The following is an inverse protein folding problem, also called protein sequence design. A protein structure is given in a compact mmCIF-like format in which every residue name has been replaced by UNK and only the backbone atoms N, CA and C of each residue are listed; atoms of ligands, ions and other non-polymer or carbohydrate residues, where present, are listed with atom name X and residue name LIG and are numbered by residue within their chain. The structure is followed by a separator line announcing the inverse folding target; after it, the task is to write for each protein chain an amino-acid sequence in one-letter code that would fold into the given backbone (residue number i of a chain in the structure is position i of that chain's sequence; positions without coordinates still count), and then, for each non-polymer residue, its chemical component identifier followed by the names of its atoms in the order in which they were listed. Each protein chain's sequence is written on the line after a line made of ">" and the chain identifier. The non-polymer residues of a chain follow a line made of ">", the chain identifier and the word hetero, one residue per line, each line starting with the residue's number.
data_IF_391326557373
#
_entry.id   IF_391326557373
#
_cell.length_a   1.000
_cell.length_b   1.000
_cell.length_c   1.000
_cell.angle_alpha   90.00
_cell.angle_beta   90.00
_cell.angle_gamma   90.00
#
_symmetry.space_group_name_H-M   'P 1'
#
loop_
_entity.id
_entity.type
_entity.pdbx_description
1 polymer ?
#
# COMPACT_ATOMS: atom_id res chain seq x y z
N UNK A 1 -14.52 29.12 -15.82
CA UNK A 1 -13.29 28.44 -14.17
C UNK A 1 -14.56 27.25 -14.30
N UNK A 2 -15.06 26.11 -14.28
CA UNK A 2 -15.37 25.45 -13.87
C UNK A 2 -14.49 24.83 -12.72
N UNK A 3 -15.27 24.73 -11.48
CA UNK A 3 -14.16 23.96 -10.17
C UNK A 3 -14.80 22.03 -10.56
N UNK A 4 -13.70 22.03 -11.01
CA UNK A 4 -13.30 20.37 -10.56
C UNK A 4 -13.26 20.12 -9.40
N UNK A 5 -14.86 19.19 -9.23
CA UNK A 5 -14.96 18.71 -7.54
C UNK A 5 -13.82 17.75 -7.03
N UNK A 6 -13.11 17.93 -6.60
CA UNK A 6 -12.36 17.21 -5.62
C UNK A 6 -12.23 16.18 -5.37
N UNK A 7 -11.96 14.92 -5.57
CA UNK A 7 -12.66 13.64 -5.40
C UNK A 7 -12.33 13.44 -2.89
N UNK A 8 -12.76 13.22 -2.44
CA UNK A 8 -13.08 12.97 -1.37
C UNK A 8 -12.84 11.58 -1.12
N UNK A 9 -12.80 11.55 0.35
CA UNK A 9 -12.28 9.62 0.55
C UNK A 9 -14.22 9.60 0.49
N UNK A 10 -14.92 10.01 1.06
CA UNK A 10 -16.11 9.51 1.19
C UNK A 10 -16.31 8.95 -0.45
N UNK A 11 -16.58 9.74 -1.46
CA UNK A 11 -16.38 9.22 -2.88
C UNK A 11 -15.79 7.74 -2.96
N UNK A 12 -14.64 7.31 -2.85
CA UNK A 12 -13.34 6.57 -3.05
C UNK A 12 -14.27 4.79 -2.39
N UNK A 13 -15.37 5.49 -1.14
CA UNK A 13 -15.52 4.33 -0.40
C UNK A 13 -16.49 3.82 -1.18
N UNK A 14 -17.28 4.73 -2.03
CA UNK A 14 -18.69 4.13 -3.50
C UNK A 14 -17.48 3.47 -4.35
N UNK A 15 -16.44 3.26 -4.76
CA UNK A 15 -16.06 2.99 -5.98
C UNK A 15 -16.02 1.71 -6.48
N UNK A 16 -16.41 0.84 -6.72
CA UNK A 16 -15.85 -0.27 -7.37
C UNK A 16 -14.67 -0.58 -7.41
N UNK A 17 -14.36 -1.76 -7.84
CA UNK A 17 -12.80 -2.29 -7.77
C UNK A 17 -12.29 -1.46 -8.94
N UNK A 18 -12.85 -2.09 -10.11
CA UNK A 18 -13.02 -0.97 -11.50
C UNK A 18 -12.69 0.26 -11.52
N UNK A 19 -13.66 0.42 -11.28
CA UNK A 19 -13.45 2.08 -11.03
C UNK A 19 -12.36 2.82 -10.10
N UNK A 20 -12.28 1.96 -9.05
CA UNK A 20 -10.51 2.16 -8.18
C UNK A 20 -9.87 2.15 -8.57
N UNK A 21 -9.45 1.41 -9.74
CA UNK A 21 -8.67 1.05 -10.93
C UNK A 21 -8.74 2.04 -11.88
N UNK A 22 -9.70 2.21 -12.42
CA UNK A 22 -9.72 3.61 -13.55
C UNK A 22 -8.92 4.86 -13.12
N UNK A 23 -9.51 5.19 -11.85
CA UNK A 23 -8.66 6.30 -11.51
C UNK A 23 -7.43 6.44 -10.81
N UNK A 24 -7.13 4.87 -10.08
CA UNK A 24 -5.59 5.35 -9.93
C UNK A 24 -4.51 5.25 -11.29
N UNK A 25 -5.26 4.76 -12.47
CA UNK A 25 -4.26 4.88 -13.44
C UNK A 25 -4.17 5.92 -14.13
N UNK A 26 -4.60 7.06 -13.83
CA UNK A 26 -4.92 8.00 -13.97
C UNK A 26 -4.28 9.66 -12.87
N UNK A 27 -3.63 8.78 -12.01
CA UNK A 27 -2.89 9.27 -10.70
C UNK A 27 -1.42 9.83 -10.83
N UNK A 28 -0.90 10.35 -10.37
CA UNK A 28 0.76 10.45 -10.48
C UNK A 28 1.22 9.92 -8.86
N UNK A 29 2.45 9.43 -8.94
CA UNK A 29 2.75 9.04 -7.81
C UNK A 29 3.48 10.01 -6.58
N UNK A 30 3.01 10.19 -5.35
CA UNK A 30 3.41 11.21 -4.43
C UNK A 30 5.24 10.75 -4.58
N UNK A 31 5.57 11.93 -4.54
CA UNK A 31 7.36 12.46 -3.78
C UNK A 31 7.99 11.18 -2.76
N UNK A 32 8.64 10.64 -2.64
CA UNK A 32 9.20 10.42 -1.39
C UNK A 32 8.80 11.04 -0.20
N UNK A 33 9.28 12.20 -0.48
CA UNK A 33 9.51 13.33 0.77
C UNK A 33 8.04 13.81 0.95
N UNK A 34 6.87 13.42 0.50
CA UNK A 34 5.39 13.42 0.74
C UNK A 34 4.90 12.79 1.80
N UNK A 35 5.60 11.46 1.55
CA UNK A 35 5.40 10.34 2.57
C UNK A 35 5.96 10.38 3.35
N UNK A 36 5.90 10.69 4.85
CA UNK A 36 6.46 10.51 5.92
C UNK A 36 5.62 11.06 7.40
N UNK A 37 5.60 9.82 7.73
CA UNK A 37 4.44 9.29 8.51
C UNK A 37 3.56 8.20 8.99
N UNK A 38 2.37 8.94 9.53
CA UNK A 38 1.74 7.20 9.87
C UNK A 38 0.21 7.88 9.09
N UNK A 39 -0.26 6.72 8.36
CA UNK A 39 -1.48 7.02 7.69
C UNK A 39 -2.62 6.62 7.51
N UNK A 40 -3.70 7.05 8.62
CA UNK A 40 -5.10 5.43 8.63
C UNK A 40 -5.53 5.10 7.15
N UNK A 41 -5.84 4.05 7.01
CA UNK A 41 -5.85 2.96 5.89
C UNK A 41 -6.98 2.20 6.04
N UNK A 42 -7.61 2.73 5.50
CA UNK A 42 -9.28 2.09 4.92
C UNK A 42 -9.43 0.94 3.87
N UNK A 43 -9.16 -0.40 3.60
CA UNK A 43 -9.80 -0.88 2.82
C UNK A 43 -11.02 -0.23 1.84
N UNK A 44 -11.35 -0.14 0.72
CA UNK A 44 -12.08 0.21 -0.15
C UNK A 44 -12.97 -1.20 -0.49
N UNK A 45 -13.77 -1.22 -1.75
CA UNK A 45 -14.84 -2.59 -2.11
C UNK A 45 -13.22 -3.41 -2.45
N UNK A 46 -13.67 -5.04 -2.24
CA UNK A 46 -12.84 -6.16 -2.85
C UNK A 46 -13.29 -6.66 -3.50
N UNK A 47 -12.38 -7.58 -4.27
CA UNK A 47 -13.15 -8.18 -6.02
C UNK A 47 -13.55 -9.77 -5.31
N UNK A 48 -13.35 -10.44 -4.04
CA UNK A 48 -14.39 -11.23 -3.79
C UNK A 48 -14.20 -11.34 -2.11
N UNK A 49 -14.98 -12.10 -1.61
CA UNK A 49 -14.91 -12.67 -0.42
C UNK A 49 -13.62 -13.34 -0.08
N UNK A 50 -13.26 -14.34 -0.97
CA UNK A 50 -12.05 -15.15 -1.17
C UNK A 50 -10.48 -14.57 -0.31
N UNK A 51 -10.80 -12.85 -1.33
CA UNK A 51 -9.80 -12.09 -1.01
C UNK A 51 -10.15 -11.20 0.24
N UNK A 52 -11.04 -11.11 0.49
CA UNK A 52 -11.69 -10.60 2.20
C UNK A 52 -11.59 -11.69 2.97
N UNK A 53 -11.53 -12.85 2.72
CA UNK A 53 -10.81 -14.05 4.01
C UNK A 53 -9.32 -13.87 3.93
N UNK A 54 -8.31 -13.74 3.14
CA UNK A 54 -7.00 -13.77 3.53
C UNK A 54 -6.68 -12.49 3.46
N UNK A 55 -7.72 -11.10 3.27
CA UNK A 55 -7.67 -9.94 4.51
C UNK A 55 -7.93 -10.09 5.83
N UNK A 56 -8.41 -11.41 6.16
CA UNK A 56 -9.12 -11.82 7.04
C UNK A 56 -8.03 -12.19 7.96
N UNK A 57 -7.09 -13.02 7.69
CA UNK A 57 -5.84 -13.59 8.57
C UNK A 57 -5.24 -12.75 8.52
N UNK A 58 -4.40 -11.60 8.11
CA UNK A 58 -3.83 -10.59 7.76
C UNK A 58 -4.14 -9.09 8.44
N UNK A 59 -5.40 -8.71 8.53
CA UNK A 59 -5.92 -7.55 8.28
C UNK A 59 -7.14 -7.35 9.50
N UNK A 60 -7.80 -8.13 9.05
CA UNK A 60 -9.68 -8.08 9.29
C UNK A 60 -9.57 -9.00 10.69
N UNK A 61 -8.90 -9.51 11.77
CA UNK A 61 -9.05 -9.76 12.96
C UNK A 61 -9.45 -8.85 13.78
N UNK A 62 -11.29 -9.51 14.36
CA UNK A 62 -11.65 -8.08 15.15
C UNK A 62 -11.28 -7.37 16.46
N UNK A 63 -10.19 -8.23 16.92
CA UNK A 63 -8.97 -8.44 18.00
C UNK A 63 -7.70 -7.41 17.67
N UNK A 64 -7.26 -7.53 16.11
CA UNK A 64 -6.51 -6.75 16.01
C UNK A 64 -6.52 -6.02 14.76
N UNK A 65 -7.03 -5.33 14.45
CA UNK A 65 -8.08 -4.01 13.40
C UNK A 65 -6.59 -3.27 13.14
N UNK A 66 -6.64 -3.15 11.40
CA UNK A 66 -5.71 -2.51 10.73
C UNK A 66 -5.85 -1.13 11.26
N UNK A 67 -5.11 0.03 11.19
CA UNK A 67 -4.90 0.85 11.63
C UNK A 67 -4.78 1.82 10.65
N UNK A 68 -3.06 1.60 10.45
CA UNK A 68 -2.64 2.90 9.35
C UNK A 68 -1.02 2.16 8.63
N UNK A 69 -1.04 2.78 7.67
CA UNK A 69 0.33 2.26 6.82
C UNK A 69 1.40 3.72 6.92
N UNK A 70 2.51 3.19 7.93
CA UNK A 70 3.59 4.54 8.05
C UNK A 70 4.73 4.28 7.35
N UNK A 71 5.28 5.60 6.82
CA UNK A 71 6.08 5.82 6.01
C UNK A 71 7.48 6.69 6.53
N UNK A 72 8.93 6.65 6.33
CA UNK A 72 9.75 7.20 6.41
C UNK A 72 10.58 7.46 4.56
N UNK A 73 10.97 8.92 4.59
CA UNK A 73 12.21 8.72 3.39
C UNK A 73 13.39 8.38 4.04
N UNK A 74 14.06 7.43 3.11
CA UNK A 74 15.73 7.62 3.17
C UNK A 74 16.23 7.97 2.16
N UNK A 75 15.91 8.50 1.10
CA UNK A 75 16.51 9.41 0.32
C UNK A 75 15.52 9.64 -0.61
N UNK A 76 15.19 10.18 -2.07
CA UNK A 76 14.60 10.67 -3.40
C UNK A 76 14.15 9.76 -3.98
N UNK A 77 14.41 8.52 -3.96
CA UNK A 77 13.47 7.36 -4.59
C UNK A 77 13.52 6.02 -3.63
N UNK A 78 14.23 5.90 -2.25
CA UNK A 78 14.02 4.75 -1.41
C UNK A 78 13.51 5.26 -0.15
N UNK A 79 12.55 4.43 0.76
CA UNK A 79 12.25 4.35 2.16
C UNK A 79 11.85 3.34 2.63
N UNK A 80 10.96 3.44 3.96
CA UNK A 80 10.75 2.39 4.99
C UNK A 80 9.40 2.57 5.32
N UNK A 81 8.51 1.56 5.47
CA UNK A 81 7.48 1.37 6.00
C UNK A 81 7.05 0.24 6.50
N UNK A 82 6.13 0.60 7.87
CA UNK A 82 5.30 -0.77 8.31
C UNK A 82 3.66 -0.02 8.54
N UNK A 83 3.26 -1.40 8.46
CA UNK A 83 1.85 -1.13 9.12
C UNK A 83 1.48 -1.31 10.42
N UNK A 84 0.56 -0.84 11.07
CA UNK A 84 -0.06 -0.64 12.55
C UNK A 84 -1.09 -1.12 12.79
N UNK A 85 -1.10 -2.04 14.06
CA UNK A 85 -2.81 -2.84 14.34
C UNK A 85 -2.79 -2.73 16.04
N UNK A 86 -3.88 -2.76 16.02
CA UNK A 86 -4.82 -1.87 17.90
C UNK A 86 -3.91 -4.12 17.92
N UNK A 87 -3.87 -4.18 19.13
CA UNK A 87 -3.81 -5.60 19.83
C UNK A 87 -4.13 -4.82 21.43
N UNK A 88 -5.10 -5.90 22.11
CA UNK A 88 -5.38 -5.74 23.66
C UNK A 88 -4.96 -3.96 24.31
N UNK A 89 -5.86 -3.22 23.45
CA UNK A 89 -5.49 -1.95 23.58
C UNK A 89 -4.18 -0.92 23.24
N UNK A 90 -3.06 -1.76 22.61
CA UNK A 90 -2.32 -1.27 22.47
C UNK A 90 -1.66 -1.28 20.86
N UNK A 91 -1.21 -0.43 20.19
CA UNK A 91 -0.82 -0.07 18.99
C UNK A 91 0.43 -0.72 18.70
N UNK A 92 0.56 -1.58 17.36
CA UNK A 92 1.83 -2.10 17.74
C UNK A 92 2.46 -2.20 16.00
N UNK A 93 3.22 -2.33 15.70
CA UNK A 93 3.38 -1.83 14.39
C UNK A 93 4.20 -3.47 13.69
N UNK A 94 4.19 -3.80 12.69
CA UNK A 94 4.25 -5.11 12.07
C UNK A 94 4.24 -5.11 10.59
N UNK A 95 4.25 -5.70 9.84
CA UNK A 95 4.63 -6.15 8.29
C UNK A 95 5.55 -4.81 7.67
N UNK A 96 6.84 -5.17 7.97
CA UNK A 96 7.86 -4.23 7.55
C UNK A 96 8.31 -4.55 5.96
N UNK A 97 7.90 -2.92 5.59
CA UNK A 97 8.69 -3.24 4.07
C UNK A 97 9.53 -1.91 3.39
N UNK A 98 9.98 -2.49 2.29
CA UNK A 98 10.52 -1.09 1.87
C UNK A 98 10.12 -0.37 0.79
N UNK A 99 10.23 0.99 0.84
CA UNK A 99 9.29 1.80 -0.60
C UNK A 99 10.12 2.17 -1.14
N UNK A 100 9.47 2.11 -2.55
CA UNK A 100 10.17 2.64 -3.60
C UNK A 100 9.22 3.60 -4.65
N UNK A 101 10.01 4.12 -5.24
CA UNK A 101 9.18 5.18 -6.21
C UNK A 101 10.11 3.85 -7.60
N UNK A 102 8.51 2.89 -8.44
CA UNK A 102 9.07 2.42 -9.67
C UNK A 102 7.89 2.34 -10.73
N UNK A 103 8.30 1.89 -12.05
CA UNK A 103 6.90 2.06 -12.69
C UNK A 103 5.87 0.89 -11.95
N UNK A 104 4.39 1.11 -12.19
CA UNK A 104 3.15 0.61 -11.65
C UNK A 104 3.62 -0.54 -12.56
N UNK A 105 2.58 -1.97 -12.47
CA UNK A 105 2.15 -3.02 -13.12
C UNK A 105 1.65 -3.13 -13.78
N UNK A 106 0.00 -2.15 -13.57
CA UNK A 106 -1.07 -1.69 -14.18
C UNK A 106 -0.42 -0.52 -15.75
N UNK A 107 0.04 0.25 -15.58
CA UNK A 107 0.64 0.96 -16.69
C UNK A 107 1.81 1.72 -17.01
N UNK A 108 2.69 1.19 -16.32
CA UNK A 108 4.24 1.23 -16.31
C UNK A 108 4.84 2.95 -15.45
N UNK A 109 3.92 3.87 -15.20
CA UNK A 109 3.72 4.97 -14.85
C UNK A 109 4.39 4.83 -13.38
N UNK A 110 5.16 5.67 -12.95
CA UNK A 110 5.42 5.64 -11.81
C UNK A 110 4.54 5.74 -10.45
N UNK A 111 4.65 4.85 -9.91
CA UNK A 111 4.02 4.24 -8.35
C UNK A 111 5.26 4.52 -7.46
N UNK A 112 4.66 5.04 -5.95
CA UNK A 112 4.82 4.80 -4.50
C UNK A 112 4.68 3.14 -4.14
N UNK A 113 5.74 2.31 -4.21
CA UNK A 113 5.62 0.99 -3.63
C UNK A 113 6.37 0.86 -2.92
N UNK A 114 5.07 -0.38 -2.26
CA UNK A 114 5.25 -1.01 -0.90
C UNK A 114 5.67 -2.62 -0.40
N UNK A 115 7.55 -2.98 -0.74
CA UNK A 115 7.83 -4.07 -1.01
C UNK A 115 8.05 -4.68 0.54
N UNK A 116 6.98 -5.90 0.40
CA UNK A 116 7.36 -6.33 1.81
C UNK A 116 8.20 -7.60 1.87
N UNK A 117 8.37 -8.03 0.92
CA UNK A 117 9.31 -9.32 0.65
C UNK A 117 10.70 -8.64 1.02
N UNK A 118 11.20 -7.67 0.97
CA UNK A 118 12.53 -6.69 1.42
C UNK A 118 12.46 -7.21 2.68
N UNK A 119 11.78 -7.59 3.51
CA UNK A 119 12.00 -8.16 4.66
C UNK A 119 10.91 -9.86 5.32
N UNK A 120 11.56 -10.30 6.25
CA UNK A 120 11.06 -11.59 7.13
C UNK A 120 9.72 -11.58 7.39
N UNK A 121 8.88 -11.86 6.78
CA UNK A 121 7.04 -11.05 7.35
C UNK A 121 6.15 -12.35 6.62
N UNK A 122 5.06 -12.67 6.85
CA UNK A 122 4.12 -13.15 6.05
C UNK A 122 3.16 -12.65 4.74
N UNK A 123 3.36 -11.15 4.73
CA UNK A 123 3.31 -10.84 3.65
C UNK A 123 4.21 -10.30 3.22
N UNK A 124 5.89 -10.58 3.34
CA UNK A 124 6.73 -10.68 2.51
C UNK A 124 6.76 -12.50 1.68
N UNK A 125 6.30 -13.07 2.67
CA UNK A 125 5.96 -14.43 2.38
C UNK A 125 4.71 -15.19 1.08
N UNK A 126 4.13 -14.20 1.03
CA UNK A 126 2.93 -13.98 -0.17
C UNK A 126 2.96 -13.06 -1.19
N UNK A 127 4.07 -12.82 -1.55
CA UNK A 127 4.41 -11.79 -2.17
C UNK A 127 3.71 -10.60 -2.41
N UNK A 128 3.45 -9.70 -1.41
CA UNK A 128 2.73 -8.54 -1.09
C UNK A 128 3.23 -7.59 -1.86
N UNK A 129 2.83 -6.79 -2.60
CA UNK A 129 3.09 -5.56 -3.21
C UNK A 129 1.71 -4.24 -3.34
N UNK A 130 1.73 -3.54 -2.35
CA UNK A 130 0.80 -2.01 -2.63
C UNK A 130 1.58 -1.18 -4.06
N UNK A 131 1.01 -1.11 -4.45
CA UNK A 131 1.01 0.44 -5.57
C UNK A 131 0.40 1.73 -4.50
N UNK A 132 0.31 3.15 -4.46
CA UNK A 132 -0.21 4.13 -3.82
C UNK A 132 0.71 5.09 -5.14
N UNK A 133 -1.00 5.91 -5.52
CA UNK A 133 -1.06 7.29 -6.07
C UNK A 133 -1.83 8.61 -5.27
N UNK A 134 -1.42 9.43 -5.59
CA UNK A 134 -2.40 10.83 -4.51
C UNK A 134 -3.18 11.08 -5.63
N UNK A 135 -4.51 11.26 -4.45
CA UNK A 135 -5.77 11.51 -5.20
C UNK A 135 -6.48 13.15 -5.28
N UNK A 136 -5.66 13.65 -3.58
CA UNK A 136 -5.51 15.20 -3.45
C UNK A 136 -4.63 14.99 -2.30
N UNK A 137 -4.80 16.58 -1.93
CA UNK A 137 -3.75 16.87 -0.66
C UNK A 137 -3.84 15.95 0.41
N UNK A 138 -2.92 15.01 1.24
CA UNK A 138 -3.66 13.89 2.53
C UNK A 138 -4.41 12.97 1.92
N UNK A 139 -4.89 12.66 1.14
CA UNK A 139 -5.79 11.25 0.02
C UNK A 139 -4.65 10.64 -1.03
N UNK A 140 -4.85 9.32 -0.69
CA UNK A 140 -3.85 8.74 -1.56
C UNK A 140 -5.07 7.44 -1.53
N UNK A 141 -4.30 7.06 -3.13
CA UNK A 141 -5.11 5.45 -3.13
C UNK A 141 -4.21 4.64 -3.69
N UNK A 142 -4.50 3.90 -3.27
CA UNK A 142 -3.56 2.35 -3.36
C UNK A 142 -4.13 1.03 -3.98
N UNK A 143 -3.24 0.02 -4.46
CA UNK A 143 -3.90 -1.03 -4.77
C UNK A 143 -2.55 -1.73 -4.58
N UNK A 144 -3.37 -2.55 -3.67
CA UNK A 144 -2.45 -4.09 -2.93
C UNK A 144 -2.87 -4.95 -4.02
N UNK A 145 -1.07 -5.96 -4.05
CA UNK A 145 -1.33 -7.39 -4.63
C UNK A 145 -0.88 -8.44 -3.43
N UNK A 146 -1.03 -9.59 -3.82
CA UNK A 146 0.01 -10.84 -3.59
C UNK A 146 -0.55 -11.97 -4.20
N UNK A 147 0.36 -12.90 -4.12
CA UNK A 147 0.40 -13.99 -4.96
C UNK A 147 1.76 -14.79 -5.44
N UNK A 148 1.47 -15.85 -5.77
CA UNK A 148 2.68 -16.95 -6.34
C UNK A 148 3.15 -17.10 -7.86
N UNK A 149 2.14 -16.31 -8.49
CA UNK A 149 1.92 -16.09 -10.16
C UNK A 149 1.87 -14.80 -10.37
N UNK A 150 2.02 -14.57 -11.79
CA UNK A 150 2.03 -13.56 -12.55
C UNK A 150 0.76 -13.06 -12.40
N UNK A 151 -0.57 -13.74 -12.55
CA UNK A 151 -2.18 -13.45 -12.65
C UNK A 151 -2.55 -13.25 -11.69
N UNK A 152 -2.16 -14.03 -10.08
CA UNK A 152 -2.55 -13.94 -9.12
C UNK A 152 -2.08 -12.58 -8.64
N UNK A 153 -1.09 -12.40 -9.30
CA UNK A 153 -0.37 -10.28 -8.83
C UNK A 153 -0.82 -9.44 -9.91
N UNK A 154 -1.95 -9.36 -10.20
CA UNK A 154 -2.62 -8.58 -10.99
C UNK A 154 -4.09 -8.52 -10.56
N UNK A 155 -4.24 -9.80 -9.32
CA UNK A 155 -5.66 -8.59 -8.71
C UNK A 155 -5.72 -7.87 -7.86
N UNK A 156 -6.43 -6.25 -8.45
CA UNK A 156 -6.28 -5.29 -7.97
C UNK A 156 -7.05 -5.47 -6.48
N UNK A 157 -6.02 -5.05 -4.97
CA UNK A 157 -6.82 -5.07 -3.46
C UNK A 157 -7.12 -3.49 -3.07
N UNK A 158 -7.81 -3.02 -3.89
CA UNK A 158 -8.25 -1.61 -3.51
C UNK A 158 -8.19 -0.98 -1.71
N UNK A 159 -7.26 -0.01 -1.56
CA UNK A 159 -7.46 0.66 -0.40
C UNK A 159 -7.05 2.81 -0.25
N UNK A 160 -7.36 3.10 0.44
CA UNK A 160 -6.89 4.44 0.55
C UNK A 160 -6.39 5.00 2.05
N UNK A 161 -5.54 5.85 1.83
CA UNK A 161 -4.66 6.08 2.78
C UNK A 161 -4.53 7.62 3.04
N UNK A 162 -5.52 7.84 4.34
CA UNK A 162 -5.84 9.65 4.81
C UNK A 162 -4.03 10.02 5.58
N UNK A 163 -3.93 11.05 5.38
CA UNK A 163 -2.45 12.05 6.50
C UNK A 163 -1.41 12.47 5.75
N UNK A 164 -0.46 12.69 6.60
CA UNK A 164 0.07 12.04 8.03
C UNK A 164 -0.70 12.22 8.97
N UNK A 165 -1.21 11.53 9.66
CA UNK A 165 -1.63 12.07 11.37
C UNK A 165 -0.98 11.65 12.49
N UNK A 166 0.17 11.19 12.02
CA UNK A 166 1.01 11.12 13.56
C UNK A 166 2.73 10.87 12.71
N UNK A 167 3.52 11.06 13.57
CA UNK A 167 5.08 10.62 13.35
C UNK A 167 5.68 9.42 13.08
N UNK A 168 6.48 8.59 11.90
CA UNK A 168 7.03 7.62 12.30
C UNK A 168 7.63 6.90 13.61
N UNK A 169 7.66 6.05 13.85
CA UNK A 169 7.83 5.72 15.41
C UNK A 169 9.25 4.63 15.41
N UNK A 170 9.67 4.60 14.02
CA UNK A 170 11.13 3.64 13.88
C UNK A 170 11.34 2.52 13.54
N UNK A 171 12.31 2.36 12.86
CA UNK A 171 12.14 0.81 11.93
C UNK A 171 12.36 0.02 12.37
N UNK A 172 11.43 -1.17 11.65
CA UNK A 172 11.02 -2.72 12.78
C UNK A 172 11.78 -3.48 11.48
N UNK A 173 11.43 -4.67 11.67
CA UNK A 173 11.85 -6.15 10.83
C UNK A 173 12.76 -6.61 10.41
N UNK A 174 13.73 -7.51 10.14
CA UNK A 174 14.61 -8.39 10.02
C UNK A 174 14.63 -8.08 8.41
N UNK A 175 15.74 -7.07 7.28
CA UNK A 175 15.59 -7.75 5.84
C UNK A 175 15.88 -9.35 5.43
N UNK A 176 15.41 -9.75 4.68
CA UNK A 176 15.72 -11.15 3.59
C UNK A 176 16.87 -11.04 3.03
N UNK A 177 17.33 -12.21 3.19
CA UNK A 177 18.76 -12.41 2.71
C UNK A 177 18.10 -12.84 1.33
N UNK A 178 18.75 -11.99 0.15
CA UNK A 178 18.72 -12.72 -1.13
C UNK A 178 17.74 -11.70 -1.84
N UNK A 179 17.08 -10.60 -0.68
CA UNK A 179 15.97 -9.89 -2.02
C UNK A 179 16.96 -9.47 -3.07
N UNK A 180 15.86 -9.58 -3.63
CA UNK A 180 16.02 -8.88 -5.16
C UNK A 180 14.84 -7.70 -5.59
N UNK A 181 14.18 -6.78 -5.60
CA UNK A 181 13.66 -5.96 -5.98
C UNK A 181 12.69 -6.21 -7.60
N UNK A 182 13.65 -6.73 -8.35
CA UNK A 182 13.00 -7.14 -9.47
C UNK A 182 12.17 -7.91 -9.63
N UNK A 183 12.41 -9.20 -8.51
CA UNK A 183 11.71 -10.26 -8.62
C UNK A 183 10.23 -9.80 -8.52
N UNK A 184 9.54 -8.78 -7.38
CA UNK A 184 8.73 -8.01 -7.20
C UNK A 184 8.14 -7.13 -7.55
N UNK A 185 9.05 -6.23 -8.37
CA UNK A 185 8.64 -5.26 -9.57
C UNK A 185 8.98 -6.06 -10.77
N UNK A 186 7.54 -5.90 -11.46
CA UNK A 186 8.09 -6.50 -12.55
C UNK A 186 8.87 -6.39 -13.69
N UNK A 187 8.31 -4.45 -14.18
CA UNK A 187 8.80 -3.38 -14.76
C UNK A 187 10.56 -3.37 -14.74
N UNK A 188 10.89 -4.15 -13.25
CA UNK A 188 12.18 -3.69 -13.06
C UNK A 188 13.01 -5.25 -13.59
N UNK A 189 12.40 -6.07 -14.19
CA UNK A 189 12.87 -7.20 -14.58
C UNK A 189 13.64 -6.89 -15.84
N UNK A 190 15.22 -7.43 -16.17
CA UNK A 190 16.13 -6.80 -17.40
C UNK A 190 15.49 -8.15 -18.42
#
# INVERSE_FOLDING_TARGET
>A
MSQATSLTAADLKKFSVEQSLELFLQLEAPAMSEMNGEYPATLLQQPSLLATLAGQVSVRNPLVPWLCKAFRPVDVENGRGYNTFRTMGRIVQRFPMQTVIAPSRYDGKPAYQLVYRAYNSMCGDIHMVDEVRRVSSNLYLGIGTWGFTNRQRQVALPFMLEGPTAPYRGDIGTPRKGFALSKEVPALRN
#
